data_IF_688226668285
#
_entry.id   IF_688226668285
#
_cell.length_a   1.000
_cell.length_b   1.000
_cell.length_c   1.000
_cell.angle_alpha   90.00
_cell.angle_beta   90.00
_cell.angle_gamma   90.00
#
_symmetry.space_group_name_H-M   'P 1'
#
loop_
_entity.id
_entity.type
_entity.pdbx_description
1 polymer ?
#
# COMPACT_ATOMS: atom_id res chain seq x y z
N UNK A 1 12.62 6.32 -21.13
CA UNK A 1 12.71 7.13 -19.59
C UNK A 1 14.18 6.95 -19.13
N UNK A 2 14.74 8.46 -18.40
CA UNK A 2 15.86 8.67 -18.04
C UNK A 2 16.17 8.03 -17.00
N UNK A 3 17.30 7.65 -17.26
CA UNK A 3 18.35 6.91 -15.48
C UNK A 3 17.91 7.27 -14.83
N UNK A 4 17.21 9.15 -14.02
CA UNK A 4 17.30 10.00 -12.92
C UNK A 4 15.70 9.33 -12.72
N UNK A 5 14.93 9.47 -13.38
CA UNK A 5 13.23 8.68 -13.17
C UNK A 5 13.71 7.32 -12.52
N UNK A 6 14.59 6.62 -13.05
CA UNK A 6 14.51 5.28 -12.51
C UNK A 6 14.99 5.58 -11.00
N UNK A 7 16.06 5.87 -10.96
CA UNK A 7 16.64 6.19 -9.42
C UNK A 7 15.99 6.57 -8.56
N UNK A 8 15.21 7.34 -9.20
CA UNK A 8 13.85 8.53 -8.10
C UNK A 8 13.10 7.13 -7.61
N UNK A 9 12.86 6.70 -8.42
CA UNK A 9 11.49 5.88 -8.48
C UNK A 9 12.10 4.01 -7.56
N UNK A 10 13.03 4.05 -8.01
CA UNK A 10 14.07 3.11 -6.62
C UNK A 10 14.27 3.50 -5.53
N UNK A 11 14.79 4.75 -5.16
CA UNK A 11 14.58 5.01 -3.78
C UNK A 11 13.20 5.20 -2.95
N UNK A 12 12.24 5.76 -3.71
CA UNK A 12 10.58 5.83 -3.36
C UNK A 12 10.04 4.48 -2.88
N UNK A 13 10.43 3.70 -4.12
CA UNK A 13 10.37 2.41 -3.65
C UNK A 13 10.81 1.50 -2.34
N UNK A 14 12.06 1.97 -2.48
CA UNK A 14 12.53 1.38 -1.29
C UNK A 14 11.96 1.71 0.19
N UNK A 15 11.97 3.31 -0.08
CA UNK A 15 11.23 3.92 1.32
C UNK A 15 9.95 3.66 2.02
N UNK A 16 9.23 3.35 0.63
CA UNK A 16 7.82 2.11 1.01
C UNK A 16 8.02 1.20 1.60
N UNK A 17 8.76 0.28 0.95
CA UNK A 17 8.72 -1.53 1.39
C UNK A 17 9.96 -1.31 2.77
N UNK A 18 10.34 -0.58 2.74
CA UNK A 18 11.30 -0.86 4.18
C UNK A 18 10.32 0.22 5.31
N UNK A 19 9.06 0.76 5.02
CA UNK A 19 8.46 1.66 6.16
C UNK A 19 7.17 0.89 6.31
N UNK A 20 6.65 -0.10 5.21
CA UNK A 20 5.75 -1.35 5.52
C UNK A 20 6.62 -2.29 6.35
N UNK A 21 7.70 -2.43 6.04
CA UNK A 21 8.36 -3.73 6.73
C UNK A 21 8.54 -3.37 8.74
N UNK A 22 8.80 -2.13 8.79
CA UNK A 22 9.16 -1.36 9.81
C UNK A 22 7.58 -1.44 10.77
N UNK A 23 6.45 -0.93 9.91
CA UNK A 23 5.48 -0.46 10.33
C UNK A 23 4.33 -1.92 10.71
N UNK A 24 4.54 -2.77 10.46
CA UNK A 24 4.10 -3.99 10.04
C UNK A 24 4.95 -4.79 11.08
N UNK A 25 6.21 -4.62 11.67
CA UNK A 25 6.76 -5.33 12.99
C UNK A 25 6.98 -4.66 14.29
N UNK A 26 7.31 -3.30 14.13
CA UNK A 26 7.32 -2.80 15.33
C UNK A 26 5.98 -1.57 15.78
N UNK A 27 5.35 -1.35 14.37
CA UNK A 27 4.14 -0.81 14.37
C UNK A 27 4.39 0.88 13.85
N UNK A 28 3.73 1.57 13.47
CA UNK A 28 3.71 3.16 13.14
C UNK A 28 4.18 4.05 14.66
N UNK A 29 3.43 3.93 15.50
CA UNK A 29 3.54 5.20 16.49
C UNK A 29 5.74 4.48 16.98
N UNK A 30 5.77 3.43 17.13
CA UNK A 30 7.35 3.45 17.44
C UNK A 30 8.31 3.61 15.83
N UNK A 31 8.21 3.59 15.23
CA UNK A 31 8.79 4.04 13.68
C UNK A 31 9.15 5.42 13.63
N UNK A 32 10.78 5.64 13.65
CA UNK A 32 11.17 7.20 13.07
C UNK A 32 11.51 7.24 11.64
N UNK A 33 11.16 8.76 11.19
CA UNK A 33 11.89 8.47 10.21
C UNK A 33 13.63 7.96 10.12
N UNK A 34 14.20 8.49 10.83
CA UNK A 34 15.47 7.64 11.34
C UNK A 34 15.87 6.49 10.93
N UNK A 35 14.84 5.64 11.77
CA UNK A 35 14.86 4.12 11.38
C UNK A 35 14.56 4.10 9.67
N UNK A 36 13.42 4.34 9.22
CA UNK A 36 12.59 3.95 7.81
C UNK A 36 14.46 4.37 6.88
N UNK A 37 15.19 5.63 7.29
CA UNK A 37 15.88 6.30 6.24
C UNK A 37 17.44 5.33 6.12
N UNK A 38 17.49 4.83 7.78
CA UNK A 38 19.07 3.89 7.66
C UNK A 38 18.83 2.30 7.58
N UNK A 39 17.34 2.17 7.49
CA UNK A 39 17.55 0.69 7.31
C UNK A 39 17.07 0.53 5.80
N UNK A 40 16.72 1.38 4.93
CA UNK A 40 16.52 1.96 3.59
C UNK A 40 17.57 1.96 3.12
N UNK A 41 18.72 2.89 3.43
CA UNK A 41 20.23 2.73 2.79
C UNK A 41 20.23 4.28 1.95
N UNK A 42 19.05 5.21 2.72
CA UNK A 42 19.27 6.29 1.95
C UNK A 42 19.24 7.85 2.93
N UNK A 43 19.44 8.69 2.10
CA UNK A 43 19.79 10.07 3.21
C UNK A 43 18.30 10.47 3.47
N UNK A 44 18.33 11.20 5.22
CA UNK A 44 17.24 12.09 5.24
C UNK A 44 16.60 12.74 4.18
N UNK A 45 17.49 13.57 3.94
CA UNK A 45 17.07 14.87 3.10
C UNK A 45 16.14 14.13 1.87
N UNK A 46 16.57 12.62 1.27
CA UNK A 46 15.98 11.88 0.47
C UNK A 46 14.27 11.49 0.58
N UNK A 47 14.32 11.23 1.56
CA UNK A 47 12.62 11.12 2.45
C UNK A 47 11.96 12.30 1.78
N UNK A 48 11.92 13.62 2.52
CA UNK A 48 11.46 14.65 2.25
C UNK A 48 11.51 15.28 1.08
N UNK A 49 12.05 14.50 0.41
CA UNK A 49 11.34 14.75 -1.35
C UNK A 49 10.30 14.33 -1.54
N UNK A 50 9.81 13.07 -1.17
CA UNK A 50 8.81 12.38 -1.53
C UNK A 50 7.74 12.12 -0.52
N UNK A 51 7.84 12.63 0.91
CA UNK A 51 7.05 11.98 2.05
C UNK A 51 7.14 13.88 3.05
N UNK A 52 6.24 14.17 3.60
CA UNK A 52 6.11 14.84 4.83
C UNK A 52 6.79 14.43 5.57
N UNK A 53 6.13 13.66 6.10
CA UNK A 53 6.34 12.88 7.49
C UNK A 53 5.85 11.32 7.23
N UNK A 54 6.09 10.60 8.47
CA UNK A 54 5.81 8.98 8.55
C UNK A 54 4.52 8.68 8.49
N UNK A 55 3.22 9.57 8.49
CA UNK A 55 1.82 9.44 8.68
C UNK A 55 1.40 9.77 6.58
N UNK A 56 2.61 10.62 6.48
CA UNK A 56 2.07 10.72 4.80
C UNK A 56 2.90 9.28 3.83
N UNK A 57 3.75 8.71 4.29
CA UNK A 57 4.19 7.29 3.75
C UNK A 57 3.21 6.71 4.04
N UNK A 58 2.64 6.30 5.49
CA UNK A 58 1.56 5.45 5.88
C UNK A 58 0.74 5.51 5.09
N UNK A 59 -0.10 6.66 4.37
CA UNK A 59 -1.42 6.82 4.12
C UNK A 59 -1.09 6.19 2.46
N UNK A 60 -0.13 7.17 2.23
CA UNK A 60 0.57 6.39 0.73
C UNK A 60 0.41 4.82 0.85
N UNK A 61 1.30 4.08 1.68
CA UNK A 61 1.30 3.04 1.41
C UNK A 61 -0.33 2.33 2.20
N UNK A 62 -1.02 2.41 2.55
CA UNK A 62 -2.65 2.33 2.74
C UNK A 62 -3.04 1.97 1.24
N UNK A 63 -3.37 3.42 0.70
CA UNK A 63 -3.72 3.69 -1.05
C UNK A 63 -3.41 2.61 -1.68
N UNK A 64 -1.54 2.48 -1.47
CA UNK A 64 -1.22 1.74 -2.87
C UNK A 64 -1.72 0.11 -2.47
N UNK A 65 -1.62 -0.33 -1.60
CA UNK A 65 -1.70 -1.80 -1.03
C UNK A 65 -2.93 -1.97 -1.51
N UNK A 66 -4.19 -0.99 -0.90
CA UNK A 66 -5.87 -1.64 -1.28
C UNK A 66 -5.51 -1.34 -2.57
N UNK A 67 -5.52 -0.19 -3.50
CA UNK A 67 -5.44 -0.43 -4.95
C UNK A 67 -4.74 -1.58 -5.48
N UNK A 68 -3.59 -2.18 -4.71
CA UNK A 68 -3.05 -3.59 -5.26
C UNK A 68 -4.25 -4.78 -5.44
N UNK A 69 -4.70 -4.43 -4.28
CA UNK A 69 -5.82 -5.37 -3.57
C UNK A 69 -6.86 -5.82 -4.90
N UNK A 70 -7.64 -4.77 -5.34
CA UNK A 70 -8.03 -4.59 -6.23
C UNK A 70 -7.73 -4.71 -7.43
N UNK A 71 -6.52 -4.36 -8.04
CA UNK A 71 -6.17 -4.71 -9.13
C UNK A 71 -6.18 -6.18 -9.30
N UNK A 72 -4.93 -7.01 -8.12
CA UNK A 72 -5.53 -8.17 -8.13
C UNK A 72 -6.62 -9.16 -8.31
N UNK A 73 -7.83 -8.46 -7.77
CA UNK A 73 -8.90 -9.33 -7.73
C UNK A 73 -9.79 -8.65 -9.43
N UNK A 74 -9.38 -7.90 -9.78
CA UNK A 74 -9.91 -7.50 -11.07
C UNK A 74 -9.12 -8.46 -12.51
N UNK A 75 -7.69 -8.32 -11.93
CA UNK A 75 -7.16 -9.78 -12.76
C UNK A 75 -7.84 -10.96 -13.12
N UNK A 76 -7.49 -11.30 -11.49
CA UNK A 76 -8.11 -12.63 -11.47
C UNK A 76 -9.57 -12.60 -11.99
N UNK A 77 -10.56 -12.19 -12.05
CA UNK A 77 -11.63 -11.89 -12.48
C UNK A 77 -11.71 -12.19 -13.87
N UNK A 78 -11.00 -11.21 -14.88
CA UNK A 78 -10.61 -10.93 -16.39
C UNK A 78 -10.06 -12.39 -16.64
N UNK A 79 -8.96 -13.11 -16.00
CA UNK A 79 -8.55 -14.05 -16.36
C UNK A 79 -9.14 -15.57 -16.08
N UNK A 80 -10.66 -15.20 -15.44
CA UNK A 80 -11.31 -16.39 -15.12
C UNK A 80 -12.51 -16.87 -16.29
N UNK A 81 -12.25 -15.85 -17.45
CA UNK A 81 -13.32 -16.27 -18.77
C UNK A 81 -14.50 -16.25 -18.05
N UNK A 82 -15.07 -16.45 -16.95
CA UNK A 82 -16.79 -16.60 -16.88
C UNK A 82 -17.64 -15.41 -16.97
N UNK A 83 -18.29 -15.48 -17.80
CA UNK A 83 -19.63 -14.66 -18.10
C UNK A 83 -20.39 -14.56 -16.83
N UNK A 84 -20.40 -13.21 -15.62
CA UNK A 84 -20.91 -13.90 -14.78
C UNK A 84 -21.65 -11.80 -14.16
N UNK A 85 -22.81 -12.11 -14.30
CA UNK A 85 -23.58 -10.73 -13.87
C UNK A 85 -23.00 -10.06 -12.82
N UNK A 86 -23.55 -9.02 -12.99
CA UNK A 86 -22.86 -7.47 -12.44
C UNK A 86 -22.70 -8.11 -10.73
N UNK A 87 -24.17 -8.68 -10.23
CA UNK A 87 -23.58 -8.81 -8.70
C UNK A 87 -22.63 -9.89 -8.54
N UNK A 88 -22.74 -10.95 -9.97
CA UNK A 88 -21.77 -11.76 -9.37
C UNK A 88 -19.98 -11.09 -10.20
N UNK A 89 -19.99 -10.53 -10.26
CA UNK A 89 -18.84 -9.92 -10.50
C UNK A 89 -18.05 -9.73 -9.24
N UNK A 90 -19.25 -8.28 -8.65
CA UNK A 90 -19.07 -7.70 -7.32
C UNK A 90 -18.90 -8.79 -6.20
N UNK A 91 -19.59 -10.17 -6.22
CA UNK A 91 -18.64 -11.20 -5.05
C UNK A 91 -17.71 -11.91 -5.19
N UNK A 92 -17.50 -11.86 -6.82
CA UNK A 92 -15.92 -12.43 -6.89
C UNK A 92 -15.33 -11.14 -6.80
N UNK A 93 -15.19 -10.23 -6.79
CA UNK A 93 -14.34 -9.32 -6.41
C UNK A 93 -14.27 -9.12 -4.84
N UNK A 94 -14.82 -9.40 -4.22
CA UNK A 94 -14.94 -9.42 -2.75
C UNK A 94 -14.46 -10.22 -2.02
N UNK A 95 -14.48 -11.68 -2.45
CA UNK A 95 -13.93 -12.70 -1.66
C UNK A 95 -12.67 -13.19 -2.64
N UNK A 96 -12.37 -12.31 -3.71
CA UNK A 96 -10.77 -12.66 -3.94
C UNK A 96 -9.88 -11.26 -3.10
N UNK A 97 -10.40 -10.50 -2.53
CA UNK A 97 -9.64 -9.62 -1.67
C UNK A 97 -9.90 -10.11 -0.07
N UNK A 98 -10.96 -11.02 0.58
CA UNK A 98 -11.25 -11.32 1.23
C UNK A 98 -9.58 -12.43 1.60
N UNK A 99 -9.98 -13.36 0.46
CA UNK A 99 -8.88 -14.34 0.18
C UNK A 99 -7.54 -14.07 0.10
N UNK A 100 -7.13 -12.83 -0.15
CA UNK A 100 -5.71 -12.02 -0.50
C UNK A 100 -5.37 -11.69 0.90
N UNK A 101 -5.95 -11.38 1.50
CA UNK A 101 -6.04 -10.39 3.12
C UNK A 101 -5.79 -11.76 4.00
N UNK A 102 -6.49 -12.88 3.59
CA UNK A 102 -6.14 -14.04 4.25
C UNK A 102 -5.14 -14.79 4.72
N UNK A 103 -4.25 -14.44 3.24
CA UNK A 103 -3.13 -15.06 3.32
C UNK A 103 -2.33 -14.52 3.11
N UNK A 104 -2.31 -13.19 3.90
CA UNK A 104 -0.99 -11.91 4.43
C UNK A 104 -1.83 -11.50 5.44
N UNK A 105 -1.73 -11.69 6.22
CA UNK A 105 -2.22 -11.24 7.87
C UNK A 105 -1.48 -9.92 8.13
N UNK A 106 0.19 -9.51 7.95
CA UNK A 106 0.79 -8.17 8.40
C UNK A 106 0.15 -7.41 7.45
N UNK A 107 -0.43 -7.66 6.30
CA UNK A 107 -1.21 -6.82 5.35
C UNK A 107 -2.50 -6.68 6.01
N UNK A 108 -3.29 -7.44 6.51
CA UNK A 108 -4.89 -7.07 6.78
C UNK A 108 -4.51 -6.48 8.53
N UNK A 109 -3.66 -6.72 9.02
CA UNK A 109 -3.67 -6.27 10.50
C UNK A 109 -3.06 -4.33 9.89
N UNK A 110 -2.37 -4.16 8.95
CA UNK A 110 -1.34 -2.89 8.98
C UNK A 110 -2.38 -2.20 7.91
N UNK A 111 -3.66 -2.81 7.13
CA UNK A 111 -4.79 -1.76 6.58
C UNK A 111 -5.93 -1.71 7.73
N UNK A 112 -6.54 -2.82 8.40
CA UNK A 112 -7.33 -2.83 9.65
C UNK A 112 -6.73 -1.57 10.68
N UNK A 113 -5.44 -1.52 10.88
CA UNK A 113 -4.78 -0.41 12.43
C UNK A 113 -4.50 0.68 11.11
N UNK A 114 -4.78 1.25 10.54
CA UNK A 114 -4.63 2.34 9.58
C UNK A 114 -5.26 3.20 9.00
N UNK A 115 -6.33 1.88 8.87
CA UNK A 115 -7.52 2.86 8.19
C UNK A 115 -8.11 3.48 8.78
N UNK A 116 -8.16 4.79 8.96
CA UNK A 116 -9.03 5.89 9.66
C UNK A 116 -10.00 6.59 8.46
N UNK A 117 -10.67 7.30 9.15
CA UNK A 117 -11.88 8.05 8.91
C UNK A 117 -11.65 9.21 7.66
N UNK A 118 -10.36 9.57 7.93
CA UNK A 118 -9.90 10.75 7.14
C UNK A 118 -9.54 9.90 6.30
N UNK A 119 -8.84 8.44 6.29
CA UNK A 119 -7.94 7.89 5.13
C UNK A 119 -9.00 7.86 4.37
N UNK A 120 -10.45 7.06 4.49
CA UNK A 120 -11.43 6.26 3.95
C UNK A 120 -11.98 7.35 3.25
N UNK A 121 -12.32 8.86 4.15
CA UNK A 121 -12.96 9.82 3.00
C UNK A 121 -12.11 10.22 1.87
N UNK A 122 -11.31 10.26 2.57
CA UNK A 122 -9.92 10.58 1.10
C UNK A 122 -9.91 9.96 0.15
N UNK A 123 -10.13 8.30 0.18
CA UNK A 123 -10.21 7.25 -0.82
C UNK A 123 -11.58 7.60 -1.41
N UNK A 124 -12.59 8.01 -0.91
CA UNK A 124 -13.97 7.88 -1.79
C UNK A 124 -14.45 9.16 -2.31
N UNK A 125 -13.06 9.97 -1.80
CA UNK A 125 -13.47 11.42 -2.67
C UNK A 125 -12.76 11.05 -4.11
N UNK A 126 -11.93 10.03 -4.27
CA UNK A 126 -11.25 9.93 -5.33
C UNK A 126 -12.05 8.78 -6.39
N UNK A 127 -13.15 7.97 -5.98
CA UNK A 127 -14.48 7.61 -6.60
C UNK A 127 -15.29 8.51 -7.24
#
# INVERSE_FOLDING_TARGET
MGKLDTNKKVKEDSLLNTAFSLFTTKGVSKTSISDIVNNAGVAKGTFYLYFKDKYDIRNKLVSHKSSQLFRNAIEALNASGKKLTFNERIIFIVDNIINQLNENKSLLTFIAKNLSWGVFKHALRRL
#
